data_IF_943575506904
#
_entry.id   IF_943575506904
#
_cell.length_a   1.000
_cell.length_b   1.000
_cell.length_c   1.000
_cell.angle_alpha   90.00
_cell.angle_beta   90.00
_cell.angle_gamma   90.00
#
_symmetry.space_group_name_H-M   'P 1'
#
loop_
_entity.id
_entity.type
_entity.pdbx_description
1 polymer ?
#
# COMPACT_ATOMS: atom_id res chain seq x y z
N UNK A 1 16.04 48.63 41.90
CA UNK A 1 14.96 49.25 40.45
C UNK A 1 14.98 47.86 40.21
N UNK A 2 14.05 47.43 39.87
CA UNK A 2 13.85 46.00 39.30
C UNK A 2 13.80 46.87 37.67
N UNK A 3 14.78 46.06 36.01
CA UNK A 3 14.40 45.67 35.27
C UNK A 3 13.69 45.44 34.21
N UNK A 4 12.52 45.84 34.07
CA UNK A 4 11.73 45.14 33.19
C UNK A 4 11.79 44.46 31.88
N UNK A 5 11.25 43.36 31.58
CA UNK A 5 11.49 43.05 30.03
C UNK A 5 11.22 43.64 28.56
N UNK A 6 11.10 44.92 29.23
CA UNK A 6 10.92 46.32 28.00
C UNK A 6 11.91 46.84 26.92
N UNK A 7 13.15 46.42 28.07
CA UNK A 7 14.33 47.31 27.46
C UNK A 7 15.17 46.80 26.13
N UNK A 8 15.18 45.69 25.90
CA UNK A 8 15.39 44.67 24.84
C UNK A 8 15.47 45.09 23.50
N UNK A 9 14.27 46.28 23.22
CA UNK A 9 13.79 46.27 21.65
C UNK A 9 14.13 47.74 20.98
N UNK A 10 15.79 48.15 21.86
CA UNK A 10 16.20 49.52 21.32
C UNK A 10 17.48 49.19 20.72
N UNK A 11 18.20 47.81 20.33
CA UNK A 11 19.59 48.13 19.56
C UNK A 11 18.82 47.75 18.15
N UNK A 12 19.64 48.93 16.79
CA UNK A 12 19.53 48.69 15.40
C UNK A 12 20.42 47.27 15.82
N UNK A 13 19.70 45.77 15.13
CA UNK A 13 20.33 44.92 14.55
C UNK A 13 20.26 45.11 13.41
N UNK A 14 21.79 45.83 12.94
CA UNK A 14 22.48 45.27 11.67
C UNK A 14 22.57 44.24 11.54
N UNK A 15 21.89 43.32 11.36
CA UNK A 15 22.38 41.70 11.02
C UNK A 15 22.58 42.10 9.50
N UNK A 16 23.70 41.83 9.09
CA UNK A 16 23.49 41.42 7.29
C UNK A 16 22.99 39.56 7.77
N UNK A 17 21.92 39.72 6.95
CA UNK A 17 21.61 38.10 6.19
C UNK A 17 22.51 37.46 5.27
N UNK A 18 23.38 37.03 5.67
CA UNK A 18 23.95 35.78 4.75
C UNK A 18 22.78 35.17 4.03
N UNK A 19 22.62 34.59 2.87
CA UNK A 19 21.82 34.48 2.83
C UNK A 19 21.67 32.83 2.77
N UNK A 20 21.10 32.12 3.60
CA UNK A 20 20.74 31.21 4.18
C UNK A 20 20.76 29.73 2.71
N UNK A 21 22.01 29.28 2.84
CA UNK A 21 22.15 28.04 1.61
C UNK A 21 21.09 27.33 1.73
N UNK A 22 20.20 27.41 0.43
CA UNK A 22 19.47 26.62 0.35
C UNK A 22 19.12 25.01 0.67
N UNK A 23 18.44 25.03 1.84
CA UNK A 23 18.71 23.22 1.99
C UNK A 23 18.48 22.63 0.98
N UNK A 24 19.48 21.39 0.69
CA UNK A 24 19.46 20.94 -0.88
C UNK A 24 17.95 19.87 -0.67
N UNK A 25 17.54 20.78 -1.95
CA UNK A 25 16.13 19.82 -2.46
C UNK A 25 16.43 18.52 -2.50
N UNK A 26 15.60 17.32 -1.89
CA UNK A 26 15.71 15.79 -2.25
C UNK A 26 14.68 15.94 -3.62
N UNK A 27 15.48 15.98 -4.80
CA UNK A 27 14.97 15.29 -5.89
C UNK A 27 14.35 14.25 -6.12
N UNK A 28 12.60 13.93 -5.85
CA UNK A 28 12.05 13.16 -6.07
C UNK A 28 12.48 12.42 -7.42
N UNK A 29 12.83 12.66 -8.61
CA UNK A 29 13.05 12.09 -9.78
C UNK A 29 14.51 11.09 -9.90
N UNK A 30 15.16 11.80 -8.64
CA UNK A 30 16.31 10.81 -9.06
C UNK A 30 16.34 9.41 -8.59
N UNK A 31 16.43 8.57 -8.82
CA UNK A 31 15.86 7.01 -8.48
C UNK A 31 16.30 6.37 -7.24
N UNK A 32 17.32 7.14 -6.51
CA UNK A 32 17.51 6.60 -5.24
C UNK A 32 16.94 7.40 -3.95
N UNK A 33 15.81 8.56 -4.44
CA UNK A 33 15.08 9.09 -3.22
C UNK A 33 13.34 8.48 -3.24
N UNK A 34 12.98 8.98 -1.92
CA UNK A 34 11.92 8.67 -1.66
C UNK A 34 10.84 9.40 -2.69
N UNK A 35 9.43 8.65 -3.35
CA UNK A 35 8.65 9.10 -4.00
C UNK A 35 7.14 9.25 -3.44
N UNK A 36 7.06 10.94 -3.01
CA UNK A 36 5.92 10.70 -2.48
C UNK A 36 4.44 10.69 -2.69
N UNK A 37 4.12 9.50 -2.45
CA UNK A 37 2.51 9.44 -3.36
C UNK A 37 1.62 9.86 -3.02
N UNK A 38 0.01 9.62 -3.46
CA UNK A 38 -0.88 9.67 -3.12
C UNK A 38 -1.84 9.00 -3.74
N UNK A 39 -2.56 7.87 -3.06
CA UNK A 39 -3.35 7.56 -3.72
C UNK A 39 -4.98 8.07 -4.21
N UNK A 40 -5.05 8.03 -5.43
CA UNK A 40 -5.78 8.51 -6.47
C UNK A 40 -6.57 7.35 -7.40
N UNK A 41 -7.42 8.18 -7.81
CA UNK A 41 -8.45 7.73 -9.04
C UNK A 41 -8.03 7.24 -10.52
N UNK A 42 -7.76 6.57 -11.29
CA UNK A 42 -7.91 7.02 -12.52
C UNK A 42 -7.79 7.94 -13.67
N UNK A 43 -9.49 8.56 -13.21
CA UNK A 43 -10.32 9.23 -13.78
C UNK A 43 -9.97 11.08 -12.54
N UNK A 44 -9.50 12.24 -12.75
CA UNK A 44 -9.92 13.39 -12.11
C UNK A 44 -9.91 14.42 -12.92
N UNK A 45 -10.41 15.38 -12.46
CA UNK A 45 -10.74 16.68 -13.33
C UNK A 45 -9.66 17.25 -13.45
N UNK A 46 -10.04 18.71 -13.95
CA UNK A 46 -9.01 19.74 -14.46
C UNK A 46 -8.21 20.18 -13.13
N UNK A 47 -9.82 20.79 -12.45
CA UNK A 47 -9.06 21.47 -10.83
C UNK A 47 -8.43 20.92 -9.83
N UNK A 48 -9.00 19.26 -9.55
CA UNK A 48 -8.11 18.57 -9.25
C UNK A 48 -6.53 17.80 -9.20
N UNK A 49 -6.57 18.28 -10.65
CA UNK A 49 -5.57 18.01 -11.17
C UNK A 49 -4.07 19.10 -10.70
N UNK A 50 -4.59 20.32 -11.03
CA UNK A 50 -4.07 21.31 -10.67
C UNK A 50 -3.83 21.65 -9.45
N UNK A 51 -5.16 21.23 -8.53
CA UNK A 51 -4.83 21.04 -7.02
C UNK A 51 -3.85 20.52 -6.85
N UNK A 52 -3.65 19.19 -7.06
CA UNK A 52 -2.42 18.06 -7.01
C UNK A 52 -1.08 19.00 -7.49
N UNK A 53 -0.87 19.58 -8.45
CA UNK A 53 0.37 20.20 -8.87
C UNK A 53 0.72 21.34 -7.68
N UNK A 54 -0.40 22.11 -7.34
CA UNK A 54 -0.03 23.53 -6.85
C UNK A 54 0.53 22.96 -5.21
N UNK A 55 0.13 21.95 -5.20
CA UNK A 55 0.80 21.10 -3.28
C UNK A 55 2.44 20.47 -3.60
N UNK A 56 2.48 20.56 -5.13
CA UNK A 56 3.77 20.10 -5.22
C UNK A 56 3.96 18.27 -5.30
N UNK A 57 2.26 17.95 -6.11
CA UNK A 57 2.53 16.27 -6.28
C UNK A 57 3.08 16.08 -7.03
N UNK A 58 4.26 15.15 -7.31
CA UNK A 58 5.14 14.53 -8.06
C UNK A 58 4.95 13.29 -8.58
N UNK A 59 4.70 12.74 -7.59
CA UNK A 59 4.31 11.04 -7.76
C UNK A 59 2.66 10.27 -7.35
N UNK A 60 1.89 9.43 -7.87
CA UNK A 60 0.68 8.91 -7.82
C UNK A 60 0.70 7.35 -7.81
N UNK A 61 0.15 6.94 -6.96
CA UNK A 61 -0.25 5.93 -6.83
C UNK A 61 -1.91 5.57 -7.03
N UNK A 62 -2.52 4.95 -8.62
CA UNK A 62 -3.67 4.94 -9.14
C UNK A 62 -4.01 3.65 -9.32
N UNK A 63 -5.66 3.77 -8.74
CA UNK A 63 -6.13 2.56 -8.98
C UNK A 63 -7.19 2.49 -10.19
N UNK A 64 -6.97 1.15 -10.62
CA UNK A 64 -7.52 0.93 -12.28
C UNK A 64 -8.05 -0.26 -11.91
N UNK A 65 -10.17 0.81 -11.80
CA UNK A 65 -11.13 -0.71 -12.05
C UNK A 65 -11.53 -1.34 -12.92
N UNK A 66 -11.94 -2.94 -12.85
CA UNK A 66 -11.86 -3.62 -14.07
C UNK A 66 -12.41 -3.01 -15.42
N UNK A 67 -13.53 -1.76 -15.31
CA UNK A 67 -13.91 -0.79 -16.37
C UNK A 67 -13.60 0.17 -16.88
N UNK A 68 -11.93 0.26 -16.18
CA UNK A 68 -10.99 1.76 -16.64
C UNK A 68 -9.80 1.38 -16.32
N UNK A 69 -9.22 -0.53 -16.99
CA UNK A 69 -8.03 -0.79 -17.20
C UNK A 69 -7.49 -1.32 -18.47
N UNK A 70 -7.90 -1.36 -19.83
CA UNK A 70 -7.59 -1.18 -20.89
C UNK A 70 -6.01 -0.58 -21.16
N UNK A 71 -5.22 -1.05 -21.83
CA UNK A 71 -3.84 -0.47 -21.72
C UNK A 71 -4.11 1.18 -22.42
N UNK A 72 -5.05 1.20 -23.22
CA UNK A 72 -5.63 3.04 -23.43
C UNK A 72 -6.19 3.57 -22.21
N UNK A 73 -7.06 2.48 -21.18
CA UNK A 73 -7.30 3.90 -19.78
C UNK A 73 -6.19 3.99 -19.17
N UNK A 74 -5.23 3.06 -19.18
CA UNK A 74 -3.80 3.36 -18.41
C UNK A 74 -2.95 4.32 -19.24
N UNK A 75 -3.13 4.23 -20.06
CA UNK A 75 -2.39 5.04 -21.03
C UNK A 75 -2.45 6.59 -21.15
N UNK A 76 -4.33 6.49 -20.99
CA UNK A 76 -4.87 7.98 -21.08
C UNK A 76 -4.52 8.57 -19.11
N UNK A 77 -4.59 7.75 -18.23
CA UNK A 77 -4.33 8.26 -16.77
C UNK A 77 -2.83 8.61 -16.84
N UNK A 78 -2.06 7.82 -17.65
CA UNK A 78 -0.40 8.06 -17.73
C UNK A 78 0.27 9.67 -18.34
N UNK A 79 -0.59 9.80 -19.62
CA UNK A 79 -0.83 11.08 -20.80
C UNK A 79 -1.44 12.24 -19.37
N UNK A 80 -2.32 11.97 -18.93
CA UNK A 80 -3.54 13.26 -17.93
C UNK A 80 -2.75 13.19 -16.55
N UNK A 81 -2.00 12.61 -16.05
CA UNK A 81 -1.28 12.72 -15.11
C UNK A 81 -0.09 13.72 -15.22
N UNK A 82 0.89 13.18 -16.46
CA UNK A 82 1.77 13.73 -16.94
C UNK A 82 2.13 15.04 -17.59
N UNK A 83 0.13 15.70 -17.99
CA UNK A 83 0.17 16.89 -18.13
C UNK A 83 0.26 17.72 -17.21
N UNK A 84 -0.01 17.26 -15.91
CA UNK A 84 0.74 18.28 -15.04
C UNK A 84 1.65 18.29 -13.98
N UNK A 85 2.57 17.26 -14.50
CA UNK A 85 3.88 17.20 -14.60
C UNK A 85 4.15 15.60 -13.18
N UNK A 86 2.95 14.95 -13.36
CA UNK A 86 3.02 13.91 -11.98
C UNK A 86 3.25 12.43 -13.12
N UNK A 87 3.93 11.69 -12.34
CA UNK A 87 3.91 10.52 -12.68
C UNK A 87 3.38 9.13 -11.51
N UNK A 88 2.79 8.55 -12.56
CA UNK A 88 2.23 7.26 -11.90
C UNK A 88 3.42 5.69 -11.61
N UNK A 89 3.73 6.34 -10.12
CA UNK A 89 4.47 5.58 -9.62
C UNK A 89 4.17 3.92 -9.34
N UNK A 90 2.57 3.44 -8.87
CA UNK A 90 2.23 2.10 -8.45
C UNK A 90 1.14 1.88 -9.07
N UNK A 91 0.19 1.25 -9.25
CA UNK A 91 -1.31 0.99 -9.84
C UNK A 91 -1.44 -0.38 -9.47
N UNK A 92 -2.60 -0.41 -9.16
CA UNK A 92 -3.65 -1.57 -8.75
C UNK A 92 -4.18 -1.77 -9.24
N UNK A 93 -4.82 -3.02 -9.74
CA UNK A 93 -5.99 -3.91 -10.05
C UNK A 93 -6.80 -4.63 -9.42
N UNK A 94 -8.14 -4.39 -9.61
CA UNK A 94 -9.14 -5.40 -8.88
C UNK A 94 -9.51 -6.82 -8.99
N UNK A 95 -8.90 -7.13 -9.74
CA UNK A 95 -8.46 -8.41 -10.66
C UNK A 95 -8.53 -9.49 -9.80
N UNK A 96 -7.32 -9.13 -9.00
CA UNK A 96 -6.65 -10.14 -8.05
C UNK A 96 -7.68 -10.22 -6.67
N UNK A 97 -8.65 -9.46 -6.71
CA UNK A 97 -9.74 -9.48 -5.58
C UNK A 97 -10.47 -10.30 -5.88
N UNK A 98 -11.08 -10.64 -7.13
CA UNK A 98 -12.09 -11.37 -7.52
C UNK A 98 -12.27 -12.60 -6.82
N UNK A 99 -13.23 -12.63 -5.63
CA UNK A 99 -13.58 -13.75 -5.09
C UNK A 99 -12.79 -15.61 -5.45
N UNK A 100 -13.37 -15.37 -7.11
CA UNK A 100 -13.03 -16.74 -7.47
C UNK A 100 -11.16 -16.89 -7.28
N UNK A 101 -10.32 -15.63 -7.90
CA UNK A 101 -9.23 -15.78 -7.43
C UNK A 101 -8.77 -16.07 -6.07
N UNK A 102 -9.47 -15.29 -5.26
CA UNK A 102 -8.81 -15.62 -3.52
C UNK A 102 -9.04 -16.98 -3.17
N UNK A 103 -10.53 -17.33 -3.10
CA UNK A 103 -11.15 -19.15 -2.75
C UNK A 103 -10.56 -20.19 -3.57
N UNK A 104 -10.32 -19.44 -5.08
CA UNK A 104 -9.65 -20.81 -5.64
C UNK A 104 -11.09 -21.62 -6.31
N UNK A 105 -11.62 -20.31 -7.00
CA UNK A 105 -13.26 -20.95 -7.54
C UNK A 105 -13.41 -21.22 -8.90
N UNK A 106 -13.45 -22.34 -9.63
CA UNK A 106 -13.90 -22.16 -11.40
C UNK A 106 -13.81 -21.10 -11.99
N UNK A 107 -13.07 -20.55 -13.18
CA UNK A 107 -13.34 -19.42 -13.69
C UNK A 107 -12.30 -18.23 -13.40
N UNK A 108 -11.33 -18.72 -12.08
CA UNK A 108 -10.45 -17.53 -11.59
C UNK A 108 -9.47 -17.13 -12.61
N UNK A 109 -8.81 -18.45 -13.67
CA UNK A 109 -7.81 -18.20 -14.21
C UNK A 109 -7.85 -16.33 -15.41
N UNK A 110 -8.95 -16.39 -15.93
CA UNK A 110 -9.71 -15.25 -17.13
C UNK A 110 -9.32 -14.24 -15.53
N UNK A 111 -9.47 -14.03 -14.17
CA UNK A 111 -8.88 -12.33 -13.95
C UNK A 111 -7.52 -12.70 -13.36
N UNK A 112 -7.11 -13.74 -13.59
CA UNK A 112 -5.32 -14.10 -13.01
C UNK A 112 -4.83 -13.29 -14.70
N UNK A 113 -5.59 -13.71 -15.65
CA UNK A 113 -4.89 -13.30 -16.96
C UNK A 113 -5.18 -11.80 -17.28
N UNK A 114 -6.35 -11.29 -16.40
CA UNK A 114 -6.67 -9.78 -16.71
C UNK A 114 -5.60 -9.03 -15.89
N UNK A 115 -5.21 -9.83 -14.33
CA UNK A 115 -4.10 -9.01 -14.32
C UNK A 115 -2.69 -9.23 -14.33
N UNK A 116 -2.55 -10.30 -14.93
CA UNK A 116 -1.14 -10.15 -15.85
C UNK A 116 -1.04 -9.44 -16.85
N UNK A 117 -1.96 -9.05 -17.77
CA UNK A 117 -2.24 -8.42 -18.76
C UNK A 117 -2.00 -6.61 -18.43
N UNK A 118 -2.54 -6.21 -17.06
CA UNK A 118 -2.37 -4.87 -16.54
C UNK A 118 -0.90 -5.14 -15.85
N UNK A 119 -0.11 -6.20 -15.33
CA UNK A 119 1.28 -6.28 -15.40
C UNK A 119 1.86 -5.76 -16.26
N UNK A 120 1.82 -6.68 -17.80
CA UNK A 120 1.79 -6.13 -19.11
C UNK A 120 2.34 -5.04 -19.57
N UNK A 121 1.07 -4.57 -19.09
CA UNK A 121 0.51 -3.02 -19.94
C UNK A 121 1.50 -1.96 -18.56
N UNK A 122 1.17 -2.34 -17.44
CA UNK A 122 2.37 -1.35 -16.05
C UNK A 122 3.71 -1.47 -17.25
N UNK A 123 4.10 -2.10 -17.43
CA UNK A 123 5.99 -2.40 -17.66
C UNK A 123 6.04 -1.77 -18.98
N UNK A 124 4.81 -1.59 -20.02
CA UNK A 124 5.29 -1.14 -21.32
C UNK A 124 4.76 0.25 -21.17
N UNK A 125 4.37 1.17 -20.09
CA UNK A 125 3.82 2.38 -19.65
C UNK A 125 4.96 3.09 -18.62
N UNK A 126 5.97 1.94 -18.11
CA UNK A 126 7.08 2.06 -17.04
C UNK A 126 6.34 2.40 -15.72
N UNK A 127 5.26 2.05 -15.49
CA UNK A 127 4.90 2.03 -13.78
C UNK A 127 5.10 0.55 -13.10
N UNK A 128 6.58 1.10 -12.35
CA UNK A 128 7.24 -0.17 -11.62
C UNK A 128 6.76 -0.81 -10.95
N UNK A 129 5.51 -0.60 -9.90
CA UNK A 129 5.26 -0.96 -8.89
C UNK A 129 3.94 -1.86 -9.16
N UNK A 130 3.23 -3.06 -8.99
CA UNK A 130 2.03 -2.82 -9.04
C UNK A 130 1.65 -3.85 -7.68
N UNK A 131 0.68 -2.86 -6.72
CA UNK A 131 0.45 -3.89 -5.10
C UNK A 131 -0.86 -4.17 -5.29
N UNK A 132 -1.03 -5.20 -4.55
CA UNK A 132 -1.64 -5.97 -4.26
C UNK A 132 -2.21 -6.61 -2.65
N UNK A 133 -3.19 -7.28 -2.37
CA UNK A 133 -3.17 -8.10 -1.22
C UNK A 133 -4.32 -9.20 -1.25
N UNK A 134 -4.07 -10.37 -0.32
CA UNK A 134 -4.31 -11.45 -0.75
C UNK A 134 -5.71 -11.95 0.35
N UNK A 135 -6.49 -10.51 0.91
CA UNK A 135 -7.56 -11.21 1.76
C UNK A 135 -9.05 -11.47 1.65
N UNK A 136 -9.59 -12.52 1.26
CA UNK A 136 -10.83 -12.37 0.66
C UNK A 136 -11.98 -12.21 2.20
N UNK A 137 -11.86 -11.72 3.14
CA UNK A 137 -12.16 -11.43 4.14
C UNK A 137 -12.39 -9.61 4.14
N UNK A 138 -12.28 -9.22 3.33
CA UNK A 138 -12.45 -7.42 3.31
C UNK A 138 -11.51 -6.63 4.56
N UNK A 139 -11.88 -5.42 4.46
CA UNK A 139 -11.30 -4.61 5.47
C UNK A 139 -12.72 -3.79 5.92
N UNK A 140 -13.03 -3.86 7.43
CA UNK A 140 -13.81 -3.44 8.09
C UNK A 140 -13.77 -2.02 8.72
N UNK A 141 -14.91 -1.00 9.22
CA UNK A 141 -15.18 -0.21 10.04
C UNK A 141 -15.98 -0.60 11.01
N UNK A 142 -15.81 -0.77 12.26
CA UNK A 142 -16.61 -0.46 13.17
C UNK A 142 -17.62 0.77 13.70
N UNK A 143 -16.86 1.65 13.60
CA UNK A 143 -17.46 3.13 13.67
C UNK A 143 -16.75 4.04 12.97
N UNK A 144 -17.06 5.32 12.83
CA UNK A 144 -16.76 6.56 12.52
C UNK A 144 -16.99 7.48 13.31
N UNK A 145 -15.77 8.05 14.36
CA UNK A 145 -15.77 8.58 15.46
C UNK A 145 -14.84 10.41 15.31
N UNK A 146 -15.44 11.15 16.19
CA UNK A 146 -14.41 12.23 15.96
C UNK A 146 -13.47 12.24 17.03
N UNK A 147 -12.20 12.74 16.10
CA UNK A 147 -10.95 12.56 16.61
C UNK A 147 -10.80 13.37 17.95
N UNK A 148 -10.02 13.75 18.83
CA UNK A 148 -9.64 14.79 19.96
C UNK A 148 -9.55 15.78 18.93
N UNK A 149 -9.02 16.42 18.16
CA UNK A 149 -8.81 17.50 17.39
C UNK A 149 -10.06 17.80 16.50
N UNK A 150 -10.94 17.31 16.57
CA UNK A 150 -12.28 17.67 16.04
C UNK A 150 -12.63 17.42 14.14
N UNK A 151 -11.77 15.91 13.75
CA UNK A 151 -12.00 15.76 12.79
C UNK A 151 -12.43 13.71 12.97
N UNK A 152 -13.38 13.88 11.47
CA UNK A 152 -13.44 12.42 11.58
C UNK A 152 -12.55 11.05 11.40
N UNK A 153 -13.01 10.39 11.91
CA UNK A 153 -11.68 9.04 11.62
C UNK A 153 -12.90 7.75 11.58
N UNK A 154 -12.02 7.04 10.83
CA UNK A 154 -12.19 5.15 11.24
C UNK A 154 -11.90 5.30 12.42
N UNK A 155 -12.81 3.92 12.78
CA UNK A 155 -12.09 3.11 13.94
C UNK A 155 -12.56 2.14 13.52
N UNK A 156 -11.72 0.82 14.09
CA UNK A 156 -11.72 -0.71 14.60
C UNK A 156 -11.82 -1.00 15.93
N UNK A 157 -12.98 -1.87 16.41
CA UNK A 157 -12.80 -2.20 17.72
C UNK A 157 -13.03 -3.40 17.52
N UNK A 158 -12.29 -4.47 17.91
CA UNK A 158 -12.42 -6.20 17.62
C UNK A 158 -13.41 -6.53 18.36
N UNK A 159 -14.14 -6.26 19.46
CA UNK A 159 -14.68 -6.98 20.54
C UNK A 159 -16.44 -6.22 19.51
N UNK A 160 -16.36 -4.73 18.90
CA UNK A 160 -17.31 -4.61 18.47
C UNK A 160 -18.28 -5.49 16.84
N UNK A 161 -16.62 -5.54 16.27
CA UNK A 161 -16.57 -6.72 15.08
C UNK A 161 -16.95 -7.78 15.45
N UNK A 162 -16.70 -8.42 16.36
CA UNK A 162 -17.02 -10.30 16.84
C UNK A 162 -18.25 -10.12 16.36
N UNK A 163 -19.18 -9.37 17.81
CA UNK A 163 -20.32 -9.77 18.77
C UNK A 163 -21.21 -9.02 17.65
N UNK A 164 -21.09 -7.90 17.05
CA UNK A 164 -22.30 -6.53 16.12
C UNK A 164 -22.07 -7.15 14.60
N UNK A 165 -20.27 -7.14 14.08
CA UNK A 165 -20.57 -6.90 12.44
C UNK A 165 -20.53 -8.23 12.00
N UNK A 166 -19.63 -9.15 12.69
CA UNK A 166 -19.28 -10.48 11.85
C UNK A 166 -20.41 -11.23 11.23
N UNK A 167 -20.12 -11.75 10.29
CA UNK A 167 -21.39 -12.91 9.56
C UNK A 167 -20.06 -13.81 8.77
N UNK A 168 -20.38 -15.15 8.67
CA UNK A 168 -19.89 -15.66 7.76
C UNK A 168 -20.23 -14.90 6.35
N UNK A 169 -19.24 -14.61 5.64
CA UNK A 169 -19.22 -14.40 4.33
C UNK A 169 -19.81 -15.52 3.05
N UNK A 170 -18.87 -16.12 3.36
CA UNK A 170 -19.24 -17.56 1.97
C UNK A 170 -20.05 -18.75 2.23
N UNK A 171 -20.56 -19.54 1.73
CA UNK A 171 -20.85 -20.52 2.19
C UNK A 171 -20.40 -21.62 3.03
N UNK A 172 -18.96 -21.49 3.56
CA UNK A 172 -18.06 -22.34 4.20
C UNK A 172 -17.27 -22.00 5.03
N UNK A 173 -16.48 -22.47 5.69
CA UNK A 173 -15.76 -22.18 6.37
C UNK A 173 -14.40 -22.54 5.23
N UNK A 174 -13.28 -21.23 5.22
CA UNK A 174 -11.53 -21.38 4.68
C UNK A 174 -10.55 -21.48 5.15
N UNK A 175 -10.11 -22.95 5.36
CA UNK A 175 -8.58 -23.15 6.50
C UNK A 175 -7.90 -22.16 5.78
N UNK A 176 -6.67 -21.93 6.25
CA UNK A 176 -5.69 -20.71 6.02
C UNK A 176 -4.78 -21.58 5.04
N UNK A 177 -4.75 -23.24 4.97
CA UNK A 177 -4.01 -23.26 4.33
C UNK A 177 -4.19 -23.45 3.02
N UNK A 178 -6.06 -23.60 2.92
CA UNK A 178 -6.42 -23.66 1.55
C UNK A 178 -6.53 -22.26 1.14
N UNK A 179 -6.36 -21.22 1.08
CA UNK A 179 -6.03 -19.55 1.14
C UNK A 179 -4.37 -19.76 0.82
N UNK A 180 -3.60 -19.92 1.53
CA UNK A 180 -2.36 -20.56 1.00
C UNK A 180 -2.28 -21.28 0.24
N UNK A 181 -3.09 -22.30 -0.45
CA UNK A 181 -2.59 -22.89 -1.86
C UNK A 181 -3.08 -22.10 -3.03
N UNK A 182 -4.46 -21.37 -2.89
CA UNK A 182 -4.81 -20.44 -3.45
C UNK A 182 -3.73 -19.24 -4.20
N UNK A 183 -2.97 -18.71 -2.83
CA UNK A 183 -2.20 -17.71 -3.32
C UNK A 183 -0.69 -18.52 -3.62
N UNK A 184 -0.15 -19.51 -3.70
CA UNK A 184 0.64 -20.01 -4.62
C UNK A 184 0.10 -20.37 -6.02
N UNK A 185 -0.82 -20.79 -6.28
CA UNK A 185 -1.24 -20.59 -7.42
C UNK A 185 -1.24 -19.69 -8.52
N UNK A 186 -2.12 -18.59 -7.44
CA UNK A 186 -1.82 -16.84 -7.77
C UNK A 186 -0.08 -16.83 -8.64
N UNK A 187 0.36 -17.13 -7.18
CA UNK A 187 2.04 -16.72 -7.42
C UNK A 187 2.34 -17.00 -8.68
N UNK A 188 2.69 -18.68 -9.16
CA UNK A 188 3.13 -19.26 -10.06
C UNK A 188 2.29 -19.04 -11.49
N UNK A 189 1.33 -18.66 -11.31
CA UNK A 189 0.56 -17.77 -12.32
C UNK A 189 1.09 -16.25 -12.92
N UNK A 190 1.34 -15.50 -11.92
CA UNK A 190 1.34 -13.61 -11.99
C UNK A 190 2.62 -13.59 -12.06
N UNK A 191 3.39 -14.35 -11.14
CA UNK A 191 5.19 -13.44 -10.84
C UNK A 191 6.01 -13.57 -12.22
N UNK A 192 5.29 -14.67 -12.81
CA UNK A 192 6.45 -15.16 -13.78
C UNK A 192 6.10 -13.61 -14.99
N UNK A 193 5.35 -13.42 -15.21
CA UNK A 193 4.62 -12.16 -15.94
C UNK A 193 5.16 -10.93 -15.52
N UNK A 194 5.08 -10.96 -13.80
CA UNK A 194 5.44 -9.34 -13.42
C UNK A 194 7.08 -9.14 -13.78
N UNK A 195 8.35 -10.33 -13.71
CA UNK A 195 9.81 -10.32 -14.29
C UNK A 195 9.61 -10.17 -15.34
N UNK A 196 8.83 -10.63 -16.64
CA UNK A 196 9.69 -10.15 -17.69
C UNK A 196 8.82 -8.90 -18.19
N UNK A 197 7.55 -8.20 -17.52
CA UNK A 197 7.30 -6.75 -17.51
C UNK A 197 8.25 -5.91 -16.78
N UNK A 198 9.07 -6.39 -15.88
CA UNK A 198 10.28 -5.29 -15.28
C UNK A 198 9.24 -4.63 -14.19
N UNK A 199 8.41 -5.86 -14.04
CA UNK A 199 7.42 -4.51 -12.59
C UNK A 199 7.67 -5.61 -11.30
N UNK A 200 7.34 -4.83 -10.37
CA UNK A 200 7.65 -5.12 -9.39
C UNK A 200 6.22 -5.23 -8.27
N UNK A 201 5.44 -6.87 -8.00
CA UNK A 201 4.68 -6.52 -6.88
C UNK A 201 4.75 -6.76 -5.57
N UNK A 202 3.78 -5.63 -5.50
CA UNK A 202 3.98 -5.21 -3.47
C UNK A 202 2.94 -5.55 -2.70
N UNK A 203 3.22 -6.74 -2.17
CA UNK A 203 2.13 -7.44 -1.32
C UNK A 203 1.98 -6.54 0.33
N UNK A 204 0.65 -5.88 0.04
CA UNK A 204 0.04 -5.54 1.44
C UNK A 204 -0.50 -6.51 2.42
N UNK A 205 -0.25 -6.29 3.57
CA UNK A 205 -1.05 -7.30 5.19
C UNK A 205 -2.20 -7.14 5.12
N UNK A 206 -2.69 -8.38 5.82
CA UNK A 206 -4.16 -8.17 5.61
C UNK A 206 -4.50 -6.93 6.88
N UNK A 207 -5.61 -6.43 6.52
CA UNK A 207 -6.26 -4.92 7.69
C UNK A 207 -8.06 -5.75 7.68
N UNK A 208 -8.01 -5.58 8.84
CA UNK A 208 -7.27 -5.89 10.48
C UNK A 208 -6.34 -7.17 10.42
N UNK A 209 -5.28 -7.48 10.99
CA UNK A 209 -4.66 -8.47 11.27
C UNK A 209 -5.17 -9.47 12.12
N UNK A 210 -5.87 -10.44 11.81
CA UNK A 210 -6.70 -10.68 12.52
C UNK A 210 -6.23 -12.38 11.73
N UNK A 211 -5.95 -13.93 12.69
CA UNK A 211 -5.95 -14.98 12.17
C UNK A 211 -7.17 -15.41 11.29
N UNK A 212 -7.99 -15.35 11.48
CA UNK A 212 -9.56 -15.60 10.66
C UNK A 212 -10.49 -14.75 11.33
N UNK A 213 -11.20 -14.06 9.99
CA UNK A 213 -12.52 -13.19 9.98
C UNK A 213 -13.50 -13.69 8.96
N UNK A 214 -14.60 -13.46 9.21
CA UNK A 214 -15.98 -14.17 8.26
C UNK A 214 -15.74 -15.51 8.16
N UNK A 215 -15.45 -16.32 8.58
CA UNK A 215 -15.13 -18.06 8.42
C UNK A 215 -14.20 -18.17 7.33
N UNK A 216 -12.92 -17.37 7.13
CA UNK A 216 -11.64 -16.90 6.21
C UNK A 216 -10.74 -16.99 6.87
N UNK A 217 -9.79 -18.35 6.94
CA UNK A 217 -8.13 -18.05 7.23
C UNK A 217 -7.43 -16.72 6.50
N UNK A 218 -6.62 -15.80 7.47
CA UNK A 218 -6.04 -15.06 6.89
C UNK A 218 -4.24 -14.91 6.81
N UNK A 219 -3.40 -14.82 6.23
CA UNK A 219 -2.50 -15.28 6.13
C UNK A 219 -1.04 -14.28 6.29
N UNK A 220 -1.72 -12.76 5.60
CA UNK A 220 -0.53 -11.81 5.90
C UNK A 220 -1.03 -10.94 7.18
N UNK A 221 -0.82 -11.95 8.33
CA UNK A 221 -0.95 -11.33 9.60
C UNK A 221 -0.16 -11.36 10.80
N UNK A 222 1.05 -11.72 10.45
CA UNK A 222 2.35 -11.87 11.23
C UNK A 222 3.38 -12.21 9.63
N UNK A 223 4.78 -11.78 10.71
CA UNK A 223 6.10 -11.80 10.09
C UNK A 223 6.22 -13.25 9.34
N UNK A 224 5.62 -14.23 10.44
CA UNK A 224 5.94 -15.92 9.50
C UNK A 224 5.17 -15.91 8.35
N UNK A 225 3.89 -15.25 7.87
CA UNK A 225 3.61 -15.07 6.36
C UNK A 225 3.86 -14.35 5.87
N UNK A 226 4.54 -13.50 6.04
CA UNK A 226 5.32 -12.63 4.97
C UNK A 226 6.88 -13.59 4.09
N UNK A 227 7.24 -14.42 5.62
CA UNK A 227 8.27 -15.84 5.05
C UNK A 227 7.98 -16.01 4.09
N UNK A 228 6.89 -17.13 4.44
CA UNK A 228 6.21 -17.89 3.64
C UNK A 228 5.84 -17.44 2.03
N UNK A 229 5.24 -16.55 2.26
CA UNK A 229 5.27 -15.70 1.03
C UNK A 229 6.35 -15.79 -0.04
N UNK A 230 7.55 -15.01 0.88
CA UNK A 230 9.22 -14.65 -0.19
C UNK A 230 9.50 -16.12 -0.66
N UNK A 231 9.38 -17.30 0.50
CA UNK A 231 9.53 -18.78 -0.14
C UNK A 231 9.04 -19.28 -1.17
N UNK A 232 7.97 -18.68 -1.46
CA UNK A 232 7.17 -19.19 -2.39
C UNK A 232 7.31 -18.69 -3.82
N UNK A 233 7.66 -17.31 -3.27
CA UNK A 233 8.36 -16.45 -4.81
C UNK A 233 9.56 -16.61 -5.18
N UNK A 234 10.49 -17.24 -4.21
CA UNK A 234 12.06 -17.75 -4.79
C UNK A 234 11.67 -19.03 -5.02
N UNK A 235 10.80 -19.68 -4.76
CA UNK A 235 10.66 -21.16 -6.00
C UNK A 235 10.19 -20.99 -7.50
N UNK A 236 9.76 -19.82 -7.60
CA UNK A 236 9.35 -19.25 -8.68
C UNK A 236 10.05 -18.52 -9.75
N UNK A 237 10.70 -17.67 -9.06
CA UNK A 237 11.79 -16.80 -9.37
C UNK A 237 13.13 -16.89 -9.04
N UNK A 238 13.62 -18.11 -8.07
CA UNK A 238 14.80 -18.06 -7.59
C UNK A 238 15.18 -16.71 -6.41
N UNK A 239 16.47 -17.13 -5.69
CA UNK A 239 16.52 -16.66 -4.72
C UNK A 239 16.41 -15.21 -4.44
N UNK A 240 16.02 -14.63 -3.22
CA UNK A 240 15.61 -12.92 -2.79
C UNK A 240 14.49 -12.58 -4.14
N UNK A 241 14.14 -13.08 -5.06
CA UNK A 241 12.83 -12.61 -5.66
C UNK A 241 12.68 -11.15 -5.87
N UNK A 242 13.34 -11.13 -6.62
CA UNK A 242 13.27 -9.44 -6.78
C UNK A 242 12.15 -9.24 -7.53
N UNK A 243 11.35 -9.68 -7.91
CA UNK A 243 9.79 -8.58 -8.67
C UNK A 243 8.89 -9.16 -7.68
N UNK A 244 9.18 -9.97 -6.03
CA UNK A 244 8.45 -9.65 -5.24
C UNK A 244 9.03 -8.42 -4.06
N UNK A 245 7.79 -8.37 -3.41
CA UNK A 245 8.38 -7.51 -2.52
C UNK A 245 6.96 -6.85 -2.02
N UNK A 246 7.16 -5.86 -0.58
CA UNK A 246 6.21 -5.62 0.22
C UNK A 246 5.59 -4.27 0.24
N UNK A 247 4.33 -4.58 -0.57
CA UNK A 247 3.71 -2.89 0.37
C UNK A 247 3.56 -2.68 2.30
N UNK A 248 4.46 -1.82 2.30
CA UNK A 248 4.52 -2.31 4.30
C UNK A 248 3.99 -1.00 4.99
N UNK A 249 2.85 -1.47 4.86
CA UNK A 249 1.52 -0.47 6.25
C UNK A 249 1.97 -0.78 7.16
N UNK A 250 2.55 0.29 8.00
CA UNK A 250 3.05 0.67 9.21
C UNK A 250 1.78 0.77 10.06
N UNK A 251 0.78 1.49 9.52
CA UNK A 251 -0.59 1.51 10.23
C UNK A 251 -1.16 -0.39 10.50
N UNK A 252 -1.49 -0.73 9.45
CA UNK A 252 -1.66 -2.22 10.04
C UNK A 252 -1.00 -2.96 10.44
N UNK A 253 0.34 -2.66 10.43
CA UNK A 253 1.25 -3.53 11.23
C UNK A 253 1.50 -3.46 12.58
N UNK A 254 1.38 -1.87 13.00
CA UNK A 254 0.95 -1.06 13.90
C UNK A 254 0.22 -1.64 15.07
N UNK A 255 -1.57 -2.35 14.41
CA UNK A 255 -2.70 -2.29 14.79
C UNK A 255 -2.35 -4.08 15.37
N UNK A 256 -1.49 -4.93 14.30
CA UNK A 256 -1.30 -6.19 15.33
C UNK A 256 -0.36 -6.14 15.99
N UNK A 257 0.53 -5.01 16.81
CA UNK A 257 1.65 -5.41 17.88
C UNK A 257 2.54 -6.71 17.66
N UNK A 258 2.08 -6.71 19.39
CA UNK A 258 3.11 -8.16 19.32
C UNK A 258 2.92 -9.34 18.68
N UNK A 259 1.58 -9.60 18.44
CA UNK A 259 1.18 -11.01 17.29
C UNK A 259 1.64 -11.10 16.24
N UNK A 260 2.57 -9.37 15.62
CA UNK A 260 2.88 -9.46 13.93
C UNK A 260 4.74 -10.30 14.14
N UNK A 261 4.95 -10.63 15.46
CA UNK A 261 6.20 -11.63 15.34
C UNK A 261 7.48 -10.52 15.22
N UNK A 262 7.36 -9.29 14.63
CA UNK A 262 8.29 -8.15 14.23
C UNK A 262 7.39 -7.19 14.71
N UNK A 263 8.05 -6.41 15.07
CA UNK A 263 7.36 -4.45 15.26
C UNK A 263 8.00 -3.83 14.15
N UNK A 264 7.63 -2.99 13.60
CA UNK A 264 8.02 -2.00 12.47
C UNK A 264 9.19 -1.54 12.24
N UNK A 265 10.63 -1.79 13.31
CA UNK A 265 11.27 -1.56 13.03
C UNK A 265 12.27 -2.81 12.62
N UNK A 266 11.65 -3.77 13.09
CA UNK A 266 12.58 -5.25 12.20
C UNK A 266 11.96 -5.73 11.56
N UNK A 267 10.79 -5.39 10.66
CA UNK A 267 10.48 -5.08 10.03
C UNK A 267 11.56 -4.60 8.55
N UNK A 268 11.45 -3.31 8.76
CA UNK A 268 12.71 -2.57 7.95
C UNK A 268 13.91 -2.77 8.07
N UNK A 269 14.36 -3.34 9.10
CA UNK A 269 15.88 -3.61 9.76
C UNK A 269 15.97 -5.57 8.49
N UNK A 270 15.23 -6.26 8.57
CA UNK A 270 14.91 -7.14 7.36
C UNK A 270 14.76 -7.10 5.98
N UNK A 271 13.18 -6.96 5.82
CA UNK A 271 12.72 -6.41 4.55
C UNK A 271 13.61 -5.45 3.48
N UNK A 272 13.76 -4.55 4.80
CA UNK A 272 13.87 -3.03 4.07
C UNK A 272 15.32 -3.43 3.70
N UNK A 273 16.50 -3.59 4.69
CA UNK A 273 17.79 -3.84 4.07
C UNK A 273 18.12 -4.42 2.78
N UNK A 274 16.88 -5.51 2.66
CA UNK A 274 16.85 -6.53 1.63
C UNK A 274 16.64 -5.73 0.11
N UNK A 275 15.79 -4.88 0.54
CA UNK A 275 15.31 -3.84 -1.03
C UNK A 275 13.88 -4.24 -1.05
N UNK A 276 13.37 -4.81 -0.29
CA UNK A 276 12.07 -5.78 -0.73
C UNK A 276 11.08 -4.70 -0.30
N UNK A 277 10.59 -3.78 0.50
CA UNK A 277 9.83 -2.88 0.32
C UNK A 277 10.00 -1.89 -0.66
N UNK A 278 8.47 -2.31 -1.40
CA UNK A 278 8.44 -1.80 -2.40
C UNK A 278 7.63 -0.50 -2.46
N UNK A 279 6.52 -0.49 -1.80
CA UNK A 279 5.94 0.66 -1.48
C UNK A 279 5.38 0.50 0.53
N UNK A 280 5.25 2.18 0.97
CA UNK A 280 4.67 2.40 2.24
C UNK A 280 3.58 2.92 2.45
N UNK A 281 2.64 1.97 3.27
CA UNK A 281 1.72 2.76 3.91
C UNK A 281 2.13 3.39 5.00
N UNK A 282 2.36 4.85 5.24
CA UNK A 282 2.65 5.83 5.96
C UNK A 282 1.56 6.26 7.12
N UNK A 283 0.83 5.59 8.11
CA UNK A 283 -0.42 5.74 8.66
C UNK A 283 -0.46 5.31 9.93
N UNK A 284 -0.71 6.08 10.75
CA UNK A 284 -0.69 5.45 12.26
C UNK A 284 -2.47 5.02 12.63
N UNK A 285 -2.09 3.94 13.96
CA UNK A 285 -3.45 3.48 14.70
C UNK A 285 -3.31 4.42 15.80
N UNK A 286 -4.12 4.26 16.70
CA UNK A 286 -3.88 4.59 18.26
C UNK A 286 -4.01 3.84 19.57
N UNK A 287 -4.34 2.48 18.74
CA UNK A 287 -3.21 1.48 19.78
C UNK A 287 -3.51 0.15 18.63
N UNK A 288 -2.66 -0.81 19.10
CA UNK A 288 -2.61 -2.14 18.61
C UNK A 288 -4.23 -2.59 19.13
N UNK A 289 -4.74 -4.02 18.48
CA UNK A 289 -5.60 -4.98 18.75
C UNK A 289 -5.28 -5.47 20.25
N UNK A 290 -6.16 -5.94 20.98
CA UNK A 290 -6.01 -6.66 21.99
C UNK A 290 -5.49 -7.89 22.15
N UNK A 291 -5.06 -8.43 23.37
CA UNK A 291 -4.71 -10.02 22.82
C UNK A 291 -5.61 -10.58 22.83
#
# INVERSE_FOLDING_TARGET
MSASRRTLLKLPLAAAALPAAAAPTIDEYAPSNIKLCRRLPAELSDDELLFLKQIGLQWVRVNFPPAKSSFADIERSVQRYGAYGMKIHSGVHYAYRELDVQLGRPGRDRYIEAYNQFLRDCGKLEIPVASYDFHPGNTYTTAVIEAPRGYETRQFKLDDFRNKVEKRMHDRDYPVEEIWANYEYFMKATLPVAKEAGVRMSLHPDDPPLATMNGVGKMFVHYDGYARAERIAETIEGKGAPHWGLTFCVGTWSEGGDKMGKDVFGMIEDFGRRGKLCEIHFRAVSAPLPE
#
